data_IF_843191309762
#
_entry.id   IF_843191309762
#
_cell.length_a   1.000
_cell.length_b   1.000
_cell.length_c   1.000
_cell.angle_alpha   90.00
_cell.angle_beta   90.00
_cell.angle_gamma   90.00
#
_symmetry.space_group_name_H-M   'P 1'
#
loop_
_entity.id
_entity.type
_entity.pdbx_description
1 polymer ?
#
# COMPACT_ATOMS: atom_id res chain seq x y z
N UNK A 1 0.63 16.03 -3.00
CA UNK A 1 1.95 15.69 -2.14
C UNK A 1 1.32 15.50 -0.24
N UNK A 2 2.16 15.45 0.13
CA UNK A 2 1.79 14.65 1.63
C UNK A 2 2.49 15.70 2.59
N UNK A 3 1.73 15.56 3.59
CA UNK A 3 2.29 16.34 4.90
C UNK A 3 1.76 15.57 6.27
N UNK A 4 3.22 15.30 7.07
CA UNK A 4 2.57 14.42 8.19
C UNK A 4 2.82 15.56 9.10
N UNK A 5 1.79 15.76 9.76
CA UNK A 5 1.47 16.26 10.89
C UNK A 5 1.90 15.60 12.44
N UNK A 6 2.53 15.96 12.89
CA UNK A 6 3.25 15.18 14.14
C UNK A 6 3.53 16.20 15.32
N UNK A 7 3.12 17.93 15.21
CA UNK A 7 3.70 18.72 16.08
C UNK A 7 2.63 18.41 17.76
N UNK A 8 3.16 18.15 18.61
CA UNK A 8 2.51 18.35 20.25
C UNK A 8 1.24 18.86 20.29
N UNK A 9 1.46 20.41 19.43
CA UNK A 9 0.19 20.99 19.79
C UNK A 9 -1.37 20.42 18.93
N UNK A 10 -1.04 19.50 18.17
CA UNK A 10 -2.21 18.89 17.03
C UNK A 10 -3.05 17.97 18.19
N UNK A 11 -3.76 17.83 18.22
CA UNK A 11 -4.25 16.27 19.43
C UNK A 11 -4.39 15.24 18.41
N UNK A 12 -3.76 13.84 19.22
CA UNK A 12 -3.54 12.65 18.75
C UNK A 12 -4.20 12.05 17.60
N UNK A 13 -5.65 12.70 17.55
CA UNK A 13 -6.47 11.62 16.85
C UNK A 13 -6.60 12.50 15.44
N UNK A 14 -5.51 13.54 15.13
CA UNK A 14 -5.36 14.26 14.09
C UNK A 14 -3.75 14.36 13.78
N UNK A 15 -2.75 13.78 14.34
CA UNK A 15 -1.31 13.50 14.15
C UNK A 15 -1.84 12.40 12.88
N UNK A 16 -1.12 12.42 12.05
CA UNK A 16 -1.26 11.49 10.81
C UNK A 16 -0.61 11.99 9.53
N UNK A 17 -0.58 10.88 8.70
CA UNK A 17 0.05 11.41 7.32
C UNK A 17 -1.50 11.94 6.51
N UNK A 18 -1.38 13.42 5.77
CA UNK A 18 -2.43 14.28 5.44
C UNK A 18 -1.66 13.80 4.08
N UNK A 19 -3.58 13.62 2.67
CA UNK A 19 -3.09 13.90 1.34
C UNK A 19 -3.82 15.54 0.86
N UNK A 20 -2.76 16.16 0.64
CA UNK A 20 -3.22 17.66 0.32
C UNK A 20 -2.89 17.69 -1.38
N UNK A 21 -3.80 18.79 -1.87
CA UNK A 21 -3.47 19.45 -3.14
C UNK A 21 -2.33 20.02 -4.06
N UNK A 22 -2.32 20.77 -4.83
CA UNK A 22 -1.04 21.69 -4.77
C UNK A 22 -0.68 23.49 -4.53
N UNK A 23 -2.26 23.68 -3.92
CA UNK A 23 -2.66 24.70 -3.09
C UNK A 23 -2.40 24.28 -1.35
N UNK A 24 -2.24 22.85 -1.12
CA UNK A 24 -2.33 22.89 -0.17
C UNK A 24 -3.28 22.41 1.09
N UNK A 25 -4.38 22.23 0.19
CA UNK A 25 -5.57 22.14 0.81
C UNK A 25 -5.67 20.52 0.88
N UNK A 26 -6.43 20.22 2.35
CA UNK A 26 -6.29 18.94 2.15
C UNK A 26 -7.63 17.96 0.86
N UNK A 27 -7.25 16.88 0.63
CA UNK A 27 -8.11 16.24 -0.01
C UNK A 27 -9.21 15.88 0.48
N UNK A 28 -10.42 16.36 0.81
CA UNK A 28 -11.75 15.52 1.66
C UNK A 28 -12.32 14.32 1.75
N UNK A 29 -12.31 13.78 0.77
CA UNK A 29 -12.64 12.07 0.89
C UNK A 29 -11.87 11.43 1.36
N UNK A 30 -9.91 11.98 0.61
CA UNK A 30 -9.00 11.62 1.05
C UNK A 30 -8.69 11.29 2.88
N UNK A 31 -8.85 12.28 3.53
CA UNK A 31 -8.76 12.49 4.49
C UNK A 31 -9.91 11.63 5.24
N UNK A 32 -10.85 11.79 5.14
CA UNK A 32 -12.39 10.75 5.77
C UNK A 32 -11.97 9.13 5.47
N UNK A 33 -11.33 8.81 4.19
CA UNK A 33 -11.34 7.83 4.66
C UNK A 33 -10.36 7.41 5.33
N UNK A 34 -9.41 7.74 5.42
CA UNK A 34 -7.72 7.62 5.97
C UNK A 34 -8.71 7.43 8.01
N UNK A 35 -9.34 8.25 8.33
CA UNK A 35 -10.13 8.47 9.47
C UNK A 35 -10.87 7.38 9.65
N UNK A 36 -11.79 6.90 8.99
CA UNK A 36 -12.14 5.48 9.13
C UNK A 36 -11.60 4.43 9.09
N UNK A 37 -10.87 4.36 7.61
CA UNK A 37 -10.33 3.12 7.41
C UNK A 37 -8.85 2.45 8.16
N UNK A 38 -7.77 4.07 8.25
CA UNK A 38 -6.53 3.50 8.84
C UNK A 38 -6.35 3.41 10.42
N UNK A 39 -7.54 3.31 11.35
CA UNK A 39 -7.26 2.73 12.31
C UNK A 39 -6.73 1.24 12.86
N UNK A 40 -6.94 0.18 11.77
CA UNK A 40 -6.16 -0.82 11.84
C UNK A 40 -4.62 -0.65 10.94
N UNK A 41 -4.16 -0.40 10.33
CA UNK A 41 -3.07 -0.33 9.37
C UNK A 41 -1.76 0.85 10.23
N UNK A 42 -0.58 -0.17 9.71
CA UNK A 42 0.45 0.70 10.20
C UNK A 42 0.76 1.92 9.76
N UNK A 43 1.41 2.64 10.26
CA UNK A 43 1.55 4.34 9.29
C UNK A 43 2.35 4.14 7.79
N UNK A 44 3.39 2.57 7.50
CA UNK A 44 3.59 2.59 6.20
C UNK A 44 2.94 2.29 5.51
N UNK A 45 1.79 1.40 5.89
CA UNK A 45 0.83 1.24 4.71
C UNK A 45 -0.13 2.40 4.68
N UNK A 46 -0.37 3.24 5.36
CA UNK A 46 -1.53 3.93 5.18
C UNK A 46 -0.79 5.13 4.27
N UNK A 47 0.73 5.36 4.25
CA UNK A 47 1.35 6.14 3.27
C UNK A 47 1.26 5.76 1.86
N UNK A 48 1.75 3.90 2.05
CA UNK A 48 1.83 3.28 0.33
C UNK A 48 0.22 3.31 -0.14
N UNK A 49 -0.44 3.25 0.55
CA UNK A 49 -1.85 3.50 0.25
C UNK A 49 -2.56 4.87 -0.28
N UNK A 50 -2.17 6.13 0.37
CA UNK A 50 -2.06 7.20 0.08
C UNK A 50 -1.59 7.73 -1.28
N UNK A 51 -0.19 7.35 -1.33
CA UNK A 51 0.26 7.73 -2.48
C UNK A 51 -0.28 6.97 -4.07
N UNK A 52 -1.14 5.58 -3.58
CA UNK A 52 -1.78 5.36 -4.97
C UNK A 52 -3.39 5.78 -5.31
N UNK A 53 -3.98 6.44 -4.15
CA UNK A 53 -4.99 7.29 -4.56
C UNK A 53 -4.29 8.73 -4.60
N UNK A 54 -3.33 8.99 -4.50
CA UNK A 54 -2.63 10.55 -4.44
C UNK A 54 -2.63 10.36 -6.36
N UNK A 55 -1.76 9.46 -7.18
CA UNK A 55 -1.89 9.15 -8.56
C UNK A 55 -3.23 9.41 -9.18
N UNK A 56 -4.12 9.16 -8.56
CA UNK A 56 -5.61 8.83 -8.97
C UNK A 56 -6.10 10.07 -9.15
N UNK A 57 -6.20 11.02 -7.81
CA UNK A 57 -6.59 12.43 -8.04
C UNK A 57 -5.91 12.97 -8.92
N UNK A 58 -4.33 13.13 -8.75
CA UNK A 58 -3.69 14.15 -9.73
C UNK A 58 -4.33 13.26 -11.35
N UNK A 59 -4.24 12.28 -11.86
CA UNK A 59 -5.04 12.11 -12.61
C UNK A 59 -6.50 12.60 -13.08
N UNK A 60 -7.41 12.22 -12.25
CA UNK A 60 -8.61 13.00 -12.22
C UNK A 60 -8.48 14.77 -12.59
N UNK A 61 -7.46 15.12 -11.78
CA UNK A 61 -7.01 16.72 -11.77
C UNK A 61 -6.78 17.13 -13.21
N UNK A 62 -6.12 15.92 -13.84
CA UNK A 62 -5.16 16.16 -15.49
C UNK A 62 -6.06 15.80 -16.38
N UNK A 63 -7.09 15.16 -16.41
CA UNK A 63 -8.24 14.67 -17.42
C UNK A 63 -9.25 14.92 -17.36
N UNK A 64 -9.88 15.63 -16.34
CA UNK A 64 -11.19 16.35 -16.28
C UNK A 64 -10.98 18.04 -16.02
N UNK A 65 -10.78 17.54 -14.71
CA UNK A 65 -10.52 19.35 -13.89
C UNK A 65 -10.08 19.46 -12.70
N UNK A 66 -9.69 20.82 -12.07
CA UNK A 66 -9.06 20.30 -10.76
C UNK A 66 -10.38 19.96 -9.85
N UNK A 67 -9.91 19.16 -8.86
CA UNK A 67 -10.50 18.49 -7.71
C UNK A 67 -11.83 17.33 -8.28
N UNK A 68 -11.80 17.39 -9.66
CA UNK A 68 -13.23 16.68 -10.43
C UNK A 68 -13.13 15.21 -9.60
N UNK A 69 -12.64 14.73 -9.14
CA UNK A 69 -12.70 13.43 -8.41
C UNK A 69 -13.33 13.47 -6.69
N UNK A 70 -13.30 14.59 -5.82
CA UNK A 70 -13.41 15.33 -4.69
C UNK A 70 -15.11 15.84 -5.55
N UNK A 71 -15.19 16.56 -6.52
CA UNK A 71 -16.88 16.80 -6.79
C UNK A 71 -17.84 15.50 -7.53
N UNK A 72 -16.85 14.84 -7.98
CA UNK A 72 -18.12 13.62 -8.30
C UNK A 72 -17.84 12.80 -7.23
N UNK A 73 -17.38 12.65 -6.25
CA UNK A 73 -17.38 11.75 -5.09
C UNK A 73 -18.52 12.28 -3.80
N UNK A 74 -18.32 13.89 -4.16
CA UNK A 74 -19.61 14.52 -2.99
C UNK A 74 -20.85 14.94 -4.02
N UNK A 75 -20.72 14.65 -5.19
CA UNK A 75 -22.29 15.26 -6.13
C UNK A 75 -22.60 13.06 -6.58
N UNK A 76 -21.90 12.70 -6.20
CA UNK A 76 -22.46 10.86 -6.70
C UNK A 76 -22.29 11.10 -8.33
N UNK A 77 -21.83 11.86 -8.94
CA UNK A 77 -21.61 11.58 -9.94
C UNK A 77 -21.26 10.54 -10.73
N UNK A 78 -22.22 9.55 -11.18
CA UNK A 78 -22.03 8.48 -11.76
C UNK A 78 -20.99 8.16 -13.24
N UNK A 79 -21.35 9.16 -14.14
CA UNK A 79 -21.13 9.19 -15.12
C UNK A 79 -19.54 9.77 -15.08
N UNK A 80 -19.15 10.81 -14.56
CA UNK A 80 -17.61 11.15 -14.08
C UNK A 80 -17.41 10.19 -13.08
N UNK A 81 -17.76 9.50 -12.51
CA UNK A 81 -16.87 8.87 -11.37
C UNK A 81 -16.86 7.41 -12.43
N UNK A 82 -17.53 7.10 -13.23
CA UNK A 82 -16.95 6.16 -14.50
C UNK A 82 -16.12 6.49 -15.46
N UNK A 83 -16.42 7.81 -15.80
CA UNK A 83 -14.87 8.52 -16.72
C UNK A 83 -13.96 8.25 -16.35
N UNK A 84 -13.79 8.87 -15.09
CA UNK A 84 -12.59 8.71 -14.35
C UNK A 84 -12.00 7.23 -14.23
N UNK A 85 -12.26 6.25 -13.34
CA UNK A 85 -12.04 4.99 -13.56
C UNK A 85 -11.53 4.11 -14.84
N UNK A 86 -12.24 4.82 -15.68
CA UNK A 86 -12.06 4.07 -17.01
C UNK A 86 -10.88 4.64 -17.89
N UNK A 87 -11.28 6.18 -17.75
CA UNK A 87 -9.49 6.74 -17.64
C UNK A 87 -8.32 6.29 -17.21
N UNK A 88 -8.80 5.99 -16.60
CA UNK A 88 -7.49 5.24 -14.96
C UNK A 88 -7.16 3.91 -15.41
N UNK A 89 -7.88 3.03 -15.83
CA UNK A 89 -7.79 2.21 -16.11
C UNK A 89 -6.94 1.44 -17.63
N UNK A 90 -7.46 2.76 -18.32
CA UNK A 90 -6.77 2.88 -19.54
C UNK A 90 -5.85 3.26 -19.59
N UNK A 91 -5.17 4.48 -18.66
CA UNK A 91 -3.72 4.58 -18.17
C UNK A 91 -2.92 3.86 -17.97
N UNK A 92 -3.50 3.08 -16.74
CA UNK A 92 -2.73 1.90 -16.21
C UNK A 92 -2.06 0.64 -17.13
N UNK A 93 -3.08 0.46 -18.51
CA UNK A 93 -3.20 -0.60 -19.27
C UNK A 93 -1.87 0.05 -20.25
N UNK A 94 -1.91 1.45 -20.65
CA UNK A 94 -1.09 1.55 -21.43
C UNK A 94 0.70 2.23 -20.73
N UNK A 95 0.65 1.45 -19.68
CA UNK A 95 1.94 1.58 -19.11
C UNK A 95 2.84 0.32 -19.92
N UNK A 96 4.44 1.14 -20.38
CA UNK A 96 4.59 -0.02 -21.03
C UNK A 96 5.57 -1.28 -20.15
N UNK A 97 5.46 -1.20 -18.88
CA UNK A 97 6.18 -1.93 -18.09
C UNK A 97 5.03 -2.51 -16.89
N UNK A 98 4.91 -3.74 -17.16
CA UNK A 98 3.36 -4.14 -16.15
C UNK A 98 4.13 -4.87 -15.18
N UNK A 99 4.00 -4.04 -14.17
CA UNK A 99 4.75 -4.14 -12.52
C UNK A 99 3.15 -5.53 -12.33
N UNK A 100 3.52 -6.05 -11.28
CA UNK A 100 3.47 -6.71 -10.42
C UNK A 100 2.37 -6.05 -9.32
N UNK A 101 3.00 -5.00 -9.25
CA UNK A 101 2.14 -4.15 -8.17
C UNK A 101 0.94 -3.22 -9.28
N UNK A 102 0.27 -3.19 -10.05
CA UNK A 102 -0.14 -2.43 -10.78
C UNK A 102 -2.01 -3.04 -10.62
N UNK A 103 -1.82 -4.35 -10.56
CA UNK A 103 -3.12 -4.93 -9.58
C UNK A 103 -3.69 -4.23 -8.04
N UNK A 104 -2.32 -4.38 -7.44
CA UNK A 104 -2.56 -3.95 -5.95
C UNK A 104 -3.26 -2.46 -5.78
N UNK A 105 -2.45 -1.47 -7.14
CA UNK A 105 -3.00 -0.12 -7.63
C UNK A 105 -4.40 -0.20 -7.66
N UNK A 106 -4.73 -0.62 -8.25
CA UNK A 106 -6.17 -0.97 -9.18
C UNK A 106 -7.11 -1.13 -8.00
N UNK A 107 -6.51 -2.24 -7.06
CA UNK A 107 -7.46 -2.50 -6.06
C UNK A 107 -7.83 -1.40 -4.71
N UNK A 108 -6.73 -0.96 -4.39
CA UNK A 108 -6.57 0.06 -3.42
C UNK A 108 -7.49 1.25 -4.27
N UNK A 109 -7.25 1.68 -4.99
CA UNK A 109 -8.00 3.00 -5.63
C UNK A 109 -9.32 2.49 -5.65
N UNK A 110 -10.00 1.57 -6.56
CA UNK A 110 -11.43 1.34 -6.60
C UNK A 110 -12.09 0.45 -5.27
N UNK A 111 -11.18 0.07 -4.38
CA UNK A 111 -11.58 -0.23 -2.68
C UNK A 111 -11.77 1.43 -2.56
N UNK A 112 -10.90 2.18 -2.30
CA UNK A 112 -11.27 3.99 -2.17
C UNK A 112 -12.51 4.20 -2.53
N UNK A 113 -12.73 4.23 -3.88
CA UNK A 113 -14.18 5.02 -4.33
C UNK A 113 -15.23 4.29 -4.17
N UNK A 114 -14.94 3.21 -3.44
CA UNK A 114 -16.65 2.12 -3.29
C UNK A 114 -16.58 2.28 -1.94
N UNK A 115 -15.37 2.34 -1.12
CA UNK A 115 -15.88 3.04 0.44
C UNK A 115 -16.61 3.69 0.41
N UNK A 116 -16.11 4.96 -0.37
CA UNK A 116 -16.66 6.76 -0.29
C UNK A 116 -18.33 6.39 -0.27
N UNK A 117 -18.35 5.57 -1.68
CA UNK A 117 -19.37 5.83 -2.36
C UNK A 117 -20.56 4.60 -1.40
N UNK A 118 -20.17 3.98 -0.88
CA UNK A 118 -21.05 3.00 0.12
C UNK A 118 -21.32 3.56 1.50
N UNK A 119 -20.44 4.37 1.90
CA UNK A 119 -20.44 5.24 3.34
C UNK A 119 -21.29 6.32 2.68
N UNK A 120 -21.62 7.10 1.79
CA UNK A 120 -22.24 8.32 0.97
C UNK A 120 -24.02 7.42 1.00
N UNK A 121 -24.02 6.31 -0.08
CA UNK A 121 -24.81 5.59 0.36
C UNK A 121 -25.58 5.13 1.64
N UNK A 122 -25.04 5.01 2.50
CA UNK A 122 -25.72 4.40 3.89
C UNK A 122 -25.89 5.98 4.39
N UNK A 123 -26.20 6.94 4.30
CA UNK A 123 -26.51 8.27 4.73
C UNK A 123 -27.96 8.98 4.00
N UNK A 124 -28.05 8.20 2.94
CA UNK A 124 -28.80 9.06 1.76
C UNK A 124 -30.68 8.18 1.61
N UNK A 125 -31.37 9.13 1.21
CA UNK A 125 -32.18 8.31 0.57
C UNK A 125 -32.50 7.74 -0.33
N UNK A 126 -33.69 6.72 -0.49
CA UNK A 126 -34.03 5.62 -1.79
C UNK A 126 -33.30 5.85 -3.23
N UNK A 127 -33.28 6.81 -3.61
CA UNK A 127 -32.44 7.41 -5.01
C UNK A 127 -31.23 6.70 -4.89
N UNK A 128 -30.27 6.40 -3.71
CA UNK A 128 -29.37 6.46 -3.22
C UNK A 128 -28.60 4.85 -3.34
N UNK A 129 -29.47 4.02 -2.93
CA UNK A 129 -29.18 2.16 -2.74
C UNK A 129 -29.33 1.66 -4.66
N UNK A 130 -30.02 2.90 -5.76
CA UNK A 130 -29.79 2.69 -7.28
C UNK A 130 -28.53 3.00 -7.46
N UNK A 131 -28.14 3.72 -7.13
CA UNK A 131 -26.89 4.63 -7.39
C UNK A 131 -25.33 3.68 -7.02
N UNK A 132 -25.79 2.87 -5.33
CA UNK A 132 -24.94 2.06 -4.51
C UNK A 132 -24.89 0.91 -5.74
N UNK A 133 -26.31 0.20 -6.30
CA UNK A 133 -25.90 -1.01 -7.12
C UNK A 133 -25.77 -0.87 -8.23
N UNK A 134 -25.55 0.23 -8.92
CA UNK A 134 -24.93 0.28 -10.34
C UNK A 134 -23.52 0.76 -9.79
N UNK A 135 -22.62 1.80 -8.97
CA UNK A 135 -21.43 1.45 -8.77
C UNK A 135 -20.79 0.29 -8.55
N UNK A 136 -22.05 -0.72 -7.48
CA UNK A 136 -21.25 -2.17 -7.30
C UNK A 136 -21.55 -3.06 -8.49
N UNK A 137 -22.50 -2.41 -9.41
CA UNK A 137 -21.92 -3.26 -10.94
C UNK A 137 -20.88 -2.82 -11.79
N UNK A 138 -20.66 -1.65 -11.52
CA UNK A 138 -19.59 -0.90 -12.52
C UNK A 138 -18.31 -1.38 -11.13
N UNK A 139 -18.22 -1.99 -10.22
CA UNK A 139 -17.01 -2.61 -9.21
C UNK A 139 -17.14 -3.74 -10.27
N UNK A 140 -18.07 -4.25 -9.84
CA UNK A 140 -18.07 -5.64 -10.06
C UNK A 140 -17.40 -5.94 -11.62
N UNK A 141 -18.13 -5.59 -13.04
CA UNK A 141 -17.56 -5.21 -13.39
C UNK A 141 -15.85 -4.90 -13.84
N UNK A 142 -15.15 -3.81 -13.32
CA UNK A 142 -14.20 -3.40 -12.90
C UNK A 142 -13.18 -4.56 -12.60
N UNK A 143 -13.89 -5.26 -11.71
CA UNK A 143 -12.98 -6.21 -10.49
C UNK A 143 -12.83 -7.62 -11.39
N UNK A 144 -13.37 -8.20 -12.32
CA UNK A 144 -13.36 -8.81 -13.32
C UNK A 144 -12.02 -8.20 -14.50
N UNK A 145 -12.08 -6.95 -14.58
CA UNK A 145 -11.37 -6.61 -15.53
C UNK A 145 -9.52 -6.69 -14.65
N UNK A 146 -8.84 -7.76 -15.37
CA UNK A 146 -7.58 -7.87 -14.40
C UNK A 146 -6.20 -6.87 -15.57
N UNK A 147 -5.94 -6.07 -14.52
CA UNK A 147 -4.99 -5.55 -15.46
C UNK A 147 -3.75 -6.37 -16.00
N UNK A 148 -3.99 -6.99 -16.87
CA UNK A 148 -2.65 -8.01 -17.53
C UNK A 148 -1.85 -8.15 -16.72
N UNK A 149 -0.85 -9.49 -16.29
CA UNK A 149 0.03 -9.53 -15.10
C UNK A 149 1.37 -9.60 -16.18
N UNK A 150 2.11 -8.17 -16.38
CA UNK A 150 3.41 -9.14 -16.81
C UNK A 150 3.76 -9.90 -16.67
N UNK A 151 4.41 -10.55 -17.15
CA UNK A 151 5.01 -12.53 -16.71
C UNK A 151 5.47 -12.22 -15.37
N UNK A 152 5.24 -12.57 -14.69
CA UNK A 152 5.73 -12.87 -13.39
C UNK A 152 7.19 -13.40 -13.59
N UNK A 153 8.14 -12.36 -13.77
CA UNK A 153 9.45 -13.30 -13.47
C UNK A 153 9.60 -14.10 -12.09
N UNK A 154 9.24 -15.19 -12.17
CA UNK A 154 9.45 -16.18 -10.94
C UNK A 154 10.31 -15.91 -10.04
N UNK A 155 10.47 -15.07 -9.22
CA UNK A 155 10.76 -14.05 -8.63
C UNK A 155 11.47 -16.23 -7.62
N UNK A 156 12.71 -16.37 -7.97
CA UNK A 156 13.28 -17.68 -7.00
C UNK A 156 13.00 -17.73 -6.03
N UNK A 157 11.58 -18.79 -5.58
CA UNK A 157 11.08 -18.70 -4.21
C UNK A 157 12.12 -19.09 -3.05
N UNK A 158 13.08 -19.86 -3.48
CA UNK A 158 13.41 -20.39 -2.80
C UNK A 158 14.63 -20.04 -3.25
N UNK A 159 16.01 -19.89 -2.52
CA UNK A 159 17.45 -20.22 -2.48
C UNK A 159 18.43 -21.17 -2.99
N UNK A 160 18.80 -21.29 -4.02
CA UNK A 160 19.70 -22.64 -4.85
C UNK A 160 20.57 -22.79 -3.46
N UNK A 161 21.03 -24.12 -3.24
CA UNK A 161 21.61 -24.63 -2.24
C UNK A 161 22.75 -24.28 -2.42
N UNK A 162 23.55 -24.13 -3.66
CA UNK A 162 24.94 -23.80 -3.78
C UNK A 162 25.35 -21.70 -3.32
N UNK A 163 23.88 -21.43 -3.36
CA UNK A 163 24.27 -19.99 -2.91
C UNK A 163 23.80 -19.71 -1.23
N UNK A 164 23.09 -20.48 -0.73
CA UNK A 164 23.22 -20.76 0.89
C UNK A 164 24.57 -21.45 1.30
N UNK A 165 25.12 -22.29 0.87
CA UNK A 165 26.84 -22.75 1.09
C UNK A 165 27.83 -21.71 0.81
N UNK A 166 27.35 -20.55 0.07
CA UNK A 166 28.37 -19.21 -0.27
C UNK A 166 28.06 -18.82 1.06
N UNK A 167 26.76 -18.55 1.15
CA UNK A 167 26.49 -17.42 2.27
C UNK A 167 27.38 -17.85 3.71
N UNK A 168 27.21 -19.26 3.78
CA UNK A 168 27.93 -19.95 5.16
C UNK A 168 29.36 -19.50 5.11
N UNK A 169 29.81 -19.66 3.84
CA UNK A 169 31.59 -19.57 3.95
C UNK A 169 31.62 -18.06 4.27
N UNK A 170 31.08 -17.34 3.48
CA UNK A 170 31.09 -15.72 3.64
C UNK A 170 30.61 -15.38 4.91
N UNK A 171 29.33 -15.62 5.68
CA UNK A 171 29.47 -15.07 6.96
C UNK A 171 29.60 -15.87 8.06
N UNK A 172 30.42 -16.68 7.75
CA UNK A 172 31.44 -17.28 9.21
C UNK A 172 32.13 -16.59 9.79
N UNK A 173 31.93 -16.29 11.25
CA UNK A 173 32.16 -15.29 11.80
C UNK A 173 33.70 -15.60 11.63
N UNK A 174 34.16 -16.62 11.67
CA UNK A 174 35.81 -16.81 11.32
C UNK A 174 36.64 -16.51 10.13
N UNK A 175 35.57 -16.53 9.11
CA UNK A 175 36.11 -16.68 8.01
C UNK A 175 36.28 -15.24 7.56
N UNK A 176 37.92 -14.82 6.86
CA UNK A 176 38.50 -13.81 6.69
C UNK A 176 37.59 -13.49 5.12
N UNK A 177 36.47 -14.16 4.60
CA UNK A 177 36.35 -13.47 3.26
C UNK A 177 35.08 -12.50 4.26
N UNK A 178 34.78 -12.32 5.32
CA UNK A 178 33.62 -11.51 6.00
C UNK A 178 33.47 -10.70 5.97
N UNK A 179 33.04 -9.64 5.08
CA UNK A 179 32.88 -8.37 5.07
C UNK A 179 32.72 -8.08 6.34
N UNK A 180 32.20 -7.77 7.54
CA UNK A 180 32.21 -7.18 8.72
C UNK A 180 33.35 -7.23 9.80
N UNK A 181 33.92 -6.30 9.77
CA UNK A 181 35.41 -6.00 10.43
C UNK A 181 35.20 -6.10 12.00
N UNK A 182 34.31 -6.12 12.80
CA UNK A 182 34.10 -5.99 14.24
C UNK A 182 33.52 -7.48 14.77
N UNK A 183 34.01 -8.28 15.24
CA UNK A 183 33.95 -9.40 15.49
C UNK A 183 32.26 -9.42 16.16
N UNK A 184 32.26 -8.81 16.92
CA UNK A 184 30.88 -8.67 17.96
C UNK A 184 29.37 -8.62 16.85
N UNK A 185 29.83 -7.84 15.78
CA UNK A 185 28.92 -7.40 14.44
C UNK A 185 28.92 -8.93 13.81
N UNK A 186 29.97 -9.66 13.15
CA UNK A 186 29.89 -10.85 13.05
C UNK A 186 29.41 -12.30 13.27
N UNK A 187 28.97 -12.29 14.63
CA UNK A 187 28.76 -12.81 15.18
C UNK A 187 26.92 -12.79 15.26
N UNK A 188 26.15 -11.28 15.61
CA UNK A 188 25.24 -11.09 15.38
C UNK A 188 24.84 -11.25 14.03
N UNK A 189 25.33 -10.98 12.62
CA UNK A 189 25.18 -11.00 11.44
C UNK A 189 24.58 -13.15 11.52
N UNK A 190 25.84 -13.66 11.93
CA UNK A 190 25.87 -14.89 11.40
C UNK A 190 24.52 -15.73 12.37
N UNK A 191 24.50 -15.18 13.74
CA UNK A 191 23.14 -15.79 14.29
C UNK A 191 21.69 -15.16 14.00
N UNK A 192 21.86 -13.99 13.34
CA UNK A 192 20.31 -13.61 12.31
C UNK A 192 20.15 -14.10 11.33
N UNK A 193 21.23 -14.61 10.25
CA UNK A 193 21.09 -15.49 9.39
C UNK A 193 20.43 -16.50 9.56
N UNK A 194 21.75 -17.32 10.71
CA UNK A 194 21.14 -18.76 10.90
C UNK A 194 19.16 -18.97 11.21
N UNK A 195 18.96 -17.92 12.03
CA UNK A 195 17.72 -17.62 12.67
C UNK A 195 16.48 -17.64 11.66
N UNK A 196 16.86 -16.73 10.49
CA UNK A 196 16.45 -16.14 9.53
C UNK A 196 16.45 -17.89 8.40
N UNK A 197 17.12 -18.29 8.41
CA UNK A 197 17.53 -19.81 7.27
C UNK A 197 16.42 -20.62 7.88
N UNK A 198 16.52 -21.19 9.08
CA UNK A 198 16.24 -22.08 9.66
C UNK A 198 14.58 -21.78 10.29
N UNK A 199 14.62 -20.49 10.66
CA UNK A 199 13.14 -20.75 11.30
C UNK A 199 12.16 -19.48 10.77
N UNK A 200 12.97 -19.43 9.03
CA UNK A 200 12.26 -18.69 7.93
C UNK A 200 11.31 -17.49 8.54
N UNK A 201 11.61 -16.58 9.53
CA UNK A 201 11.26 -15.54 10.80
C UNK A 201 11.65 -14.48 9.16
N UNK A 202 11.01 -14.09 9.19
CA UNK A 202 10.74 -12.19 8.80
C UNK A 202 11.67 -11.08 8.90
N UNK A 203 11.89 -10.51 8.13
CA UNK A 203 13.22 -9.17 8.79
C UNK A 203 12.61 -8.58 9.99
N UNK A 204 11.66 -8.10 9.87
CA UNK A 204 10.52 -7.95 11.17
C UNK A 204 10.91 -8.73 12.53
N UNK A 205 10.84 -9.81 12.67
CA UNK A 205 10.67 -10.36 13.27
C UNK A 205 11.93 -10.57 13.91
N UNK A 206 13.31 -10.97 13.26
CA UNK A 206 14.19 -10.83 13.63
C UNK A 206 15.02 -10.13 14.09
N UNK A 207 14.39 -8.58 14.01
CA UNK A 207 14.61 -7.31 14.60
C UNK A 207 13.74 -7.20 16.14
N UNK A 208 12.81 -7.78 16.21
CA UNK A 208 11.66 -7.48 17.79
C UNK A 208 12.44 -8.56 18.50
N UNK A 209 12.84 -9.93 18.19
CA UNK A 209 13.71 -11.02 18.90
C UNK A 209 14.46 -10.73 19.53
N UNK A 210 14.97 -9.42 19.14
CA UNK A 210 16.71 -9.49 20.30
C UNK A 210 16.01 -8.85 21.65
N UNK A 211 14.81 -9.40 22.25
CA UNK A 211 14.10 -8.79 23.62
C UNK A 211 13.72 -9.64 24.42
N UNK A 212 13.23 -11.26 24.40
CA UNK A 212 12.41 -11.77 24.98
C UNK A 212 11.99 -12.90 24.38
N UNK A 213 12.35 -13.79 23.71
CA UNK A 213 11.88 -15.17 23.38
C UNK A 213 12.52 -16.03 23.90
N UNK A 214 13.84 -16.03 24.45
CA UNK A 214 14.37 -17.76 24.92
C UNK A 214 13.92 -17.54 26.23
N UNK A 215 12.67 -18.67 26.00
CA UNK A 215 12.26 -19.22 27.25
C UNK A 215 12.81 -20.64 27.12
N UNK A 216 13.82 -21.76 27.49
CA UNK A 216 14.08 -22.54 27.00
C UNK A 216 13.29 -23.77 28.34
N UNK A 217 12.19 -24.65 27.58
CA UNK A 217 11.72 -25.52 28.94
C UNK A 217 12.13 -26.84 28.47
N UNK A 218 12.85 -27.57 29.96
CA UNK A 218 13.84 -28.04 30.05
C UNK A 218 13.45 -29.66 29.09
#
# INVERSE_FOLDING_TARGET
MFVQIGADVVPRALQGVLLVDSNHVPRYWAAVWLVIAASQWATSTQTMRLRFIENLYEHADRSFKANALDDALSSLDEARLADILESWFVSLRNQPVASSGNEDRWRTRLGFVTSVVTWLSKSGDANMQQIEARIHRLSTLYRQLHIRQGGRTETLRSLPASVVESLYQILDPDSDANPFRRSHTRWRVFIAFVLMLHQGLRRGETVAADRGCHQEQP
#
